data_IF_356784573330
#
_entry.id   IF_356784573330
#
_cell.length_a   1.000
_cell.length_b   1.000
_cell.length_c   1.000
_cell.angle_alpha   90.00
_cell.angle_beta   90.00
_cell.angle_gamma   90.00
#
_symmetry.space_group_name_H-M   'P 1'
#
loop_
_entity.id
_entity.type
_entity.pdbx_description
1 polymer ?
#
# COMPACT_ATOMS: atom_id res chain seq x y z
N UNK A 1 -23.03 49.22 -57.54
CA UNK A 1 -22.99 49.54 -55.62
C UNK A 1 -23.10 48.26 -55.28
N UNK A 2 -22.42 47.10 -55.19
CA UNK A 2 -22.14 45.97 -54.38
C UNK A 2 -22.09 46.32 -52.80
N UNK A 3 -23.16 45.01 -52.34
CA UNK A 3 -23.42 45.37 -51.11
C UNK A 3 -22.54 43.91 -50.72
N UNK A 4 -22.14 44.51 -50.11
CA UNK A 4 -21.25 43.57 -48.82
C UNK A 4 -22.11 42.58 -48.13
N UNK A 5 -21.95 41.27 -48.21
CA UNK A 5 -23.22 40.42 -46.86
C UNK A 5 -21.55 40.32 -46.08
N UNK A 6 -21.95 40.31 -44.72
CA UNK A 6 -20.67 40.48 -43.82
C UNK A 6 -21.44 39.14 -43.14
N UNK A 7 -20.86 37.87 -43.25
CA UNK A 7 -21.41 36.73 -42.57
C UNK A 7 -20.85 36.53 -41.14
N UNK A 8 -21.30 36.43 -40.37
CA UNK A 8 -20.83 36.51 -38.77
C UNK A 8 -20.63 34.81 -38.58
N UNK A 9 -19.46 34.31 -38.82
CA UNK A 9 -19.62 32.73 -37.84
C UNK A 9 -19.44 32.79 -36.86
N UNK A 10 -20.37 31.90 -36.16
CA UNK A 10 -20.39 31.91 -34.44
C UNK A 10 -19.87 30.74 -34.22
N UNK A 11 -18.81 31.23 -33.30
CA UNK A 11 -17.30 30.54 -32.91
C UNK A 11 -18.28 29.45 -31.61
N UNK A 12 -18.99 28.64 -31.47
CA UNK A 12 -19.13 27.66 -30.98
C UNK A 12 -17.90 27.25 -29.83
N UNK A 13 -17.28 27.65 -28.92
CA UNK A 13 -16.14 26.89 -28.09
C UNK A 13 -16.61 25.53 -27.70
N UNK A 14 -16.11 24.76 -28.27
CA UNK A 14 -15.82 22.89 -28.03
C UNK A 14 -15.33 23.66 -26.43
N UNK A 15 -16.10 23.19 -25.19
CA UNK A 15 -15.73 22.94 -24.05
C UNK A 15 -15.48 21.30 -24.57
N UNK A 16 -13.93 21.11 -24.53
CA UNK A 16 -13.29 19.51 -24.28
C UNK A 16 -13.50 19.62 -22.68
N UNK A 17 -14.61 18.64 -21.99
CA UNK A 17 -14.60 18.42 -20.93
C UNK A 17 -13.06 17.22 -20.68
N UNK A 18 -12.07 17.98 -20.73
CA UNK A 18 -10.51 17.23 -20.22
C UNK A 18 -11.54 16.55 -19.22
N UNK A 19 -11.08 14.80 -19.50
CA UNK A 19 -10.97 14.06 -18.42
C UNK A 19 -9.41 14.25 -17.49
N UNK A 20 -9.01 14.70 -16.57
CA UNK A 20 -8.33 15.39 -15.68
C UNK A 20 -7.70 13.45 -15.87
N UNK A 21 -6.81 13.50 -16.30
CA UNK A 21 -5.64 12.02 -16.16
C UNK A 21 -4.28 13.06 -15.14
N UNK A 22 -4.84 12.51 -14.20
CA UNK A 22 -3.95 13.39 -13.40
C UNK A 22 -2.64 12.26 -13.37
N UNK A 23 -1.45 13.19 -14.17
CA UNK A 23 0.02 12.33 -13.60
C UNK A 23 -0.06 12.15 -12.30
N UNK A 24 0.46 10.23 -12.63
CA UNK A 24 0.87 9.65 -11.57
C UNK A 24 1.61 10.17 -10.35
N UNK A 25 2.66 10.88 -11.18
CA UNK A 25 3.79 11.95 -10.40
C UNK A 25 3.18 13.01 -9.54
N UNK A 26 1.65 13.22 -9.13
CA UNK A 26 0.96 13.92 -8.53
C UNK A 26 -0.07 13.16 -7.67
N UNK A 27 0.30 12.16 -7.69
CA UNK A 27 -0.59 11.60 -6.45
C UNK A 27 0.09 11.31 -5.03
N UNK A 28 1.31 11.15 -5.31
CA UNK A 28 2.13 11.71 -3.90
C UNK A 28 2.89 12.56 -3.49
N UNK A 29 2.67 13.55 -2.91
CA UNK A 29 3.45 14.81 -2.78
C UNK A 29 4.22 14.70 -1.29
N UNK A 30 5.54 14.86 -1.02
CA UNK A 30 6.44 15.06 -0.07
C UNK A 30 5.83 16.92 0.54
N UNK A 31 5.75 17.24 1.83
CA UNK A 31 5.11 18.19 2.19
C UNK A 31 6.42 18.80 2.39
N UNK A 32 7.34 19.10 1.48
CA UNK A 32 8.39 20.18 1.51
C UNK A 32 8.65 21.64 2.64
N UNK A 33 9.44 21.67 3.71
CA UNK A 33 9.36 23.05 4.31
C UNK A 33 8.38 22.98 5.47
N UNK A 34 8.75 23.34 6.71
CA UNK A 34 8.22 23.74 7.81
C UNK A 34 7.09 24.57 7.91
N UNK A 35 6.17 25.19 7.68
CA UNK A 35 5.49 25.80 7.75
C UNK A 35 3.66 24.87 7.31
N UNK A 36 3.85 23.96 8.45
CA UNK A 36 2.41 23.33 9.49
C UNK A 36 1.21 23.43 9.64
N UNK A 37 0.81 24.16 8.20
CA UNK A 37 -0.97 23.86 8.27
C UNK A 37 -1.40 22.86 7.36
N UNK A 38 -0.28 21.77 6.68
CA UNK A 38 -0.54 20.37 6.47
C UNK A 38 -0.05 19.31 7.07
N UNK A 39 1.00 19.63 8.01
CA UNK A 39 1.17 18.62 9.22
C UNK A 39 -0.13 17.42 9.69
N UNK A 40 0.10 16.83 10.41
CA UNK A 40 -0.91 16.57 11.42
C UNK A 40 0.04 15.98 12.40
N UNK A 41 -0.49 15.77 13.69
CA UNK A 41 0.45 14.74 14.96
C UNK A 41 0.73 13.70 15.06
N UNK A 42 1.70 13.09 15.25
CA UNK A 42 1.82 11.91 15.61
C UNK A 42 1.18 11.34 16.68
N UNK A 43 -0.08 10.31 16.40
CA UNK A 43 -0.80 9.38 17.29
C UNK A 43 -0.64 8.49 17.53
N UNK A 44 0.19 7.47 16.74
CA UNK A 44 0.65 6.48 16.88
C UNK A 44 2.09 6.30 16.69
N UNK A 45 3.25 5.76 17.91
CA UNK A 45 3.98 5.68 18.28
C UNK A 45 4.05 4.15 18.16
N UNK A 46 5.54 4.14 17.62
CA UNK A 46 6.21 2.44 17.57
C UNK A 46 7.21 2.02 18.68
N UNK A 47 7.34 1.45 19.04
CA UNK A 47 8.20 1.20 19.93
C UNK A 47 9.13 -0.27 20.08
N UNK A 48 8.55 -0.97 19.19
CA UNK A 48 8.94 -2.40 18.67
C UNK A 48 8.77 -3.24 17.54
N UNK A 49 9.51 -3.84 17.04
CA UNK A 49 9.26 -4.16 15.69
C UNK A 49 8.57 -4.47 14.90
N UNK A 50 8.15 -4.76 14.02
CA UNK A 50 6.40 -5.10 13.42
C UNK A 50 7.44 -5.50 11.65
N UNK A 51 6.78 -6.31 11.40
CA UNK A 51 6.90 -7.08 10.28
C UNK A 51 6.18 -7.20 9.00
N UNK A 52 6.12 -6.56 7.93
CA UNK A 52 5.32 -6.35 6.74
C UNK A 52 5.08 -7.91 6.44
N UNK A 53 4.01 -8.47 6.19
CA UNK A 53 3.59 -9.55 5.40
C UNK A 53 2.54 -9.20 4.80
N UNK A 54 3.01 -9.28 2.93
CA UNK A 54 2.73 -9.43 2.14
C UNK A 54 2.00 -10.68 1.46
N UNK A 55 0.36 -10.48 1.05
CA UNK A 55 -0.04 -12.26 0.75
C UNK A 55 -0.08 -11.95 -0.48
N UNK A 56 0.35 -12.66 -1.75
CA UNK A 56 -0.08 -12.72 -3.13
C UNK A 56 -1.31 -13.59 -3.22
N UNK A 57 -2.56 -13.23 -3.64
CA UNK A 57 -3.58 -13.84 -3.33
C UNK A 57 -4.78 -13.45 -5.09
N UNK A 58 -5.62 -14.30 -4.47
CA UNK A 58 -6.83 -13.69 -6.16
C UNK A 58 -7.99 -14.32 -5.50
N UNK A 59 -9.29 -13.82 -5.65
CA UNK A 59 -11.01 -14.05 -5.77
C UNK A 59 -10.74 -15.72 -6.53
N UNK A 60 -10.16 -16.04 -7.59
CA UNK A 60 -10.44 -17.23 -8.32
C UNK A 60 -9.45 -17.94 -7.77
N UNK A 61 -8.32 -18.10 -6.61
CA UNK A 61 -7.52 -18.67 -6.19
C UNK A 61 -8.33 -19.80 -5.50
N UNK A 62 -8.66 -21.41 -5.25
CA UNK A 62 -9.03 -22.24 -4.60
C UNK A 62 -8.56 -22.19 -3.28
N UNK A 63 -7.57 -22.20 -2.78
CA UNK A 63 -6.82 -22.06 -1.66
C UNK A 63 -6.82 -20.63 -1.16
N UNK A 64 -7.00 -19.81 -1.50
CA UNK A 64 -6.14 -18.19 -0.75
C UNK A 64 -7.38 -18.15 0.58
N UNK A 65 -8.37 -18.48 0.28
CA UNK A 65 -9.01 -18.38 1.49
C UNK A 65 -8.98 -18.92 3.04
N UNK A 66 -7.85 -20.27 2.63
CA UNK A 66 -7.29 -20.29 3.73
C UNK A 66 -5.85 -20.09 3.80
N UNK A 67 -5.50 -19.02 3.03
CA UNK A 67 -3.98 -18.31 3.63
C UNK A 67 -4.78 -17.10 4.34
N UNK A 68 -5.84 -16.34 4.25
CA UNK A 68 -6.34 -15.58 4.94
C UNK A 68 -6.91 -15.76 6.38
N UNK A 69 -7.21 -17.15 6.43
CA UNK A 69 -7.46 -17.61 7.92
C UNK A 69 -6.22 -17.46 8.62
N UNK A 70 -4.81 -18.38 8.01
CA UNK A 70 -3.67 -18.20 8.53
C UNK A 70 -2.70 -16.92 8.89
N UNK A 71 -3.36 -15.98 8.35
CA UNK A 71 -2.90 -14.88 8.47
C UNK A 71 -3.53 -14.06 9.45
N UNK A 72 -5.06 -14.27 9.55
CA UNK A 72 -5.68 -13.84 10.63
C UNK A 72 -5.13 -14.70 12.56
N UNK A 73 -4.93 -15.52 12.42
CA UNK A 73 -4.09 -16.32 13.36
C UNK A 73 -2.90 -15.74 13.80
N UNK A 74 -1.95 -15.41 12.53
CA UNK A 74 -0.97 -14.56 12.93
C UNK A 74 -1.44 -13.18 13.37
N UNK A 75 -2.20 -12.46 12.63
CA UNK A 75 -2.55 -11.47 13.42
C UNK A 75 -3.14 -11.17 15.03
N UNK A 76 -3.80 -12.65 15.47
CA UNK A 76 -4.48 -12.41 16.65
C UNK A 76 -3.23 -12.64 17.60
N UNK A 77 -1.94 -13.22 17.00
CA UNK A 77 -1.08 -14.10 17.69
C UNK A 77 -0.20 -12.58 18.26
N UNK A 78 0.31 -12.18 17.05
CA UNK A 78 1.22 -10.60 17.00
C UNK A 78 0.64 -9.36 17.35
N UNK A 79 -0.60 -9.02 16.73
CA UNK A 79 -1.32 -7.86 16.88
C UNK A 79 -1.29 -6.75 16.16
N UNK A 80 -0.65 -5.93 16.66
CA UNK A 80 0.04 -4.44 16.15
C UNK A 80 1.59 -4.97 15.42
N UNK A 81 2.46 -5.65 15.98
CA UNK A 81 3.53 -6.24 15.28
C UNK A 81 3.54 -6.53 14.30
N UNK A 82 2.43 -6.88 13.58
CA UNK A 82 2.09 -7.43 12.37
C UNK A 82 1.38 -6.26 11.05
N UNK A 83 2.11 -6.30 9.90
CA UNK A 83 0.90 -5.05 9.30
C UNK A 83 0.44 -5.86 7.60
N UNK A 84 -0.50 -6.27 7.70
CA UNK A 84 -1.00 -7.11 6.40
C UNK A 84 -1.36 -6.63 4.92
N UNK A 85 -0.87 -7.14 4.07
CA UNK A 85 -1.08 -6.56 2.59
C UNK A 85 -1.60 -7.38 1.79
N UNK A 86 -3.18 -7.69 1.18
CA UNK A 86 -3.44 -8.86 0.34
C UNK A 86 -3.24 -8.00 -0.64
N UNK A 87 -2.63 -8.74 -1.85
CA UNK A 87 -2.06 -8.35 -3.14
C UNK A 87 -2.59 -9.30 -4.15
N UNK A 88 -3.87 -8.29 -4.87
CA UNK A 88 -4.45 -9.38 -5.93
C UNK A 88 -3.56 -9.21 -7.10
N UNK A 89 -3.21 -10.16 -7.59
CA UNK A 89 -2.41 -10.38 -8.79
C UNK A 89 -2.12 -11.93 -9.35
N UNK A 90 -1.71 -11.58 -10.31
CA UNK A 90 -1.99 -12.32 -11.71
C UNK A 90 -3.52 -13.37 -12.30
N UNK A 91 -2.83 -14.09 -13.05
CA UNK A 91 -4.42 -14.62 -13.92
C UNK A 91 -5.66 -15.35 -13.42
N UNK A 92 -5.31 -15.66 -11.75
CA UNK A 92 -6.36 -15.73 -10.92
C UNK A 92 -7.27 -14.66 -10.45
N UNK A 93 -6.49 -13.34 -10.41
CA UNK A 93 -6.84 -12.23 -10.02
C UNK A 93 -7.60 -11.70 -10.77
N UNK A 94 -7.33 -11.95 -12.32
CA UNK A 94 -8.46 -11.44 -13.61
C UNK A 94 -9.90 -11.20 -13.37
N UNK A 95 -10.83 -10.17 -13.61
CA UNK A 95 -12.10 -10.14 -13.71
C UNK A 95 -12.36 -11.37 -14.86
N UNK A 96 -13.33 -12.20 -14.47
CA UNK A 96 -13.87 -12.92 -15.86
C UNK A 96 -15.20 -13.65 -15.43
N UNK A 97 -16.11 -13.83 -16.54
CA UNK A 97 -17.32 -13.68 -16.69
C UNK A 97 -18.55 -12.85 -15.90
N UNK A 98 -19.33 -12.75 -14.45
CA UNK A 98 -19.77 -11.71 -14.29
C UNK A 98 -19.46 -10.79 -13.36
N UNK A 99 -17.79 -11.52 -12.86
CA UNK A 99 -16.93 -10.69 -12.00
C UNK A 99 -16.55 -9.71 -13.00
N UNK A 100 -16.78 -8.50 -12.65
CA UNK A 100 -16.29 -7.33 -12.47
C UNK A 100 -15.75 -6.65 -11.79
N UNK A 101 -15.62 -6.78 -10.65
CA UNK A 101 -14.75 -6.13 -9.38
C UNK A 101 -12.99 -6.40 -9.99
N UNK A 102 -12.61 -5.97 -10.03
CA UNK A 102 -10.96 -5.78 -10.29
C UNK A 102 -10.39 -4.93 -9.01
N UNK A 103 -9.43 -6.13 -8.24
CA UNK A 103 -8.36 -5.30 -6.86
C UNK A 103 -6.90 -5.62 -7.59
N UNK A 104 -6.56 -6.14 -8.54
CA UNK A 104 -5.23 -5.56 -8.60
C UNK A 104 -4.66 -4.30 -9.04
N UNK A 105 -3.59 -4.07 -9.07
CA UNK A 105 -2.79 -2.84 -8.85
C UNK A 105 -1.70 -3.09 -9.39
N UNK A 106 -1.54 -1.90 -10.44
CA UNK A 106 0.32 -2.20 -11.39
C UNK A 106 1.36 -2.26 -10.26
N UNK A 107 1.33 -1.88 -9.05
CA UNK A 107 2.34 -2.46 -8.05
C UNK A 107 2.39 -3.55 -7.38
N UNK A 108 1.04 -3.91 -7.20
CA UNK A 108 0.38 -5.50 -7.08
C UNK A 108 1.13 -6.15 -7.79
N UNK A 109 1.16 -6.35 -9.68
CA UNK A 109 1.56 -6.81 -10.14
C UNK A 109 2.51 -6.87 -10.44
N UNK A 110 3.70 -5.95 -10.46
CA UNK A 110 5.60 -5.73 -10.12
C UNK A 110 5.28 -6.62 -8.93
N UNK A 111 5.54 -6.38 -7.80
CA UNK A 111 5.71 -7.13 -6.73
C UNK A 111 5.48 -8.83 -7.10
N UNK A 112 4.51 -8.74 -7.50
CA UNK A 112 4.30 -10.37 -7.66
C UNK A 112 4.74 -11.74 -8.79
N UNK A 113 5.54 -10.69 -9.42
CA UNK A 113 6.05 -11.04 -10.89
C UNK A 113 7.40 -12.27 -10.04
N UNK A 114 8.02 -12.07 -8.90
CA UNK A 114 8.36 -13.59 -8.07
C UNK A 114 7.83 -14.46 -7.32
N UNK A 115 6.66 -14.18 -7.62
CA UNK A 115 5.34 -15.00 -7.40
C UNK A 115 4.66 -16.41 -8.34
N UNK A 116 5.01 -17.80 -7.94
CA UNK A 116 4.90 -18.52 -8.69
C UNK A 116 3.45 -19.66 -8.36
N UNK A 117 3.52 -19.18 -7.09
CA UNK A 117 1.73 -20.05 -6.84
C UNK A 117 1.01 -18.89 -6.12
N UNK A 118 -0.39 -19.43 -5.48
CA UNK A 118 -1.33 -19.08 -4.89
C UNK A 118 -1.83 -19.62 -3.61
N UNK A 119 -2.00 -19.62 -2.31
CA UNK A 119 -1.56 -18.47 -1.85
C UNK A 119 -0.06 -18.52 -1.59
N UNK A 120 0.73 -16.92 -1.84
CA UNK A 120 2.08 -17.07 -0.92
C UNK A 120 1.94 -15.93 -0.28
N UNK A 121 3.47 -15.91 0.87
CA UNK A 121 3.39 -14.85 1.58
C UNK A 121 4.76 -14.40 1.15
N UNK A 122 5.14 -13.37 1.35
CA UNK A 122 6.29 -12.57 1.55
C UNK A 122 6.72 -11.71 3.25
N UNK A 123 7.15 -12.15 3.52
CA UNK A 123 7.97 -11.47 4.76
C UNK A 123 8.87 -10.74 4.68
N UNK A 124 8.60 -9.10 5.43
CA UNK A 124 9.54 -8.19 4.80
C UNK A 124 10.13 -8.35 3.42
N UNK A 125 9.37 -8.63 2.62
CA UNK A 125 10.63 -8.90 1.47
C UNK A 125 11.56 -9.60 1.19
N UNK A 126 12.11 -10.25 2.71
CA UNK A 126 13.27 -11.43 2.37
C UNK A 126 12.78 -12.74 2.41
N UNK A 127 12.20 -13.18 3.02
CA UNK A 127 11.35 -14.50 3.19
C UNK A 127 10.27 -15.08 2.48
N UNK A 128 10.28 -15.82 1.56
CA UNK A 128 9.30 -16.35 1.09
C UNK A 128 8.96 -17.88 1.65
N UNK A 129 8.17 -18.06 2.57
CA UNK A 129 8.14 -19.70 2.88
C UNK A 129 7.75 -20.52 2.36
N UNK A 130 7.57 -22.02 2.11
CA UNK A 130 7.69 -22.90 1.28
C UNK A 130 6.17 -23.14 0.84
N UNK A 131 5.47 -23.24 1.76
CA UNK A 131 4.32 -22.77 1.51
C UNK A 131 3.29 -22.48 2.74
N UNK A 132 1.66 -22.56 2.67
CA UNK A 132 1.03 -21.96 3.48
C UNK A 132 0.76 -22.53 4.95
N UNK A 133 1.55 -24.16 5.15
CA UNK A 133 1.33 -24.42 6.49
C UNK A 133 3.02 -24.30 7.08
N UNK A 134 3.90 -23.68 6.44
CA UNK A 134 4.68 -22.82 7.22
C UNK A 134 4.82 -21.77 7.53
N UNK A 135 3.70 -20.78 7.40
CA UNK A 135 3.63 -19.10 7.60
C UNK A 135 4.01 -18.88 9.34
N UNK A 136 2.97 -19.64 9.81
CA UNK A 136 3.40 -19.22 11.67
C UNK A 136 4.74 -19.59 12.17
N UNK A 137 5.35 -20.61 11.58
CA UNK A 137 6.73 -20.77 12.32
C UNK A 137 7.34 -19.55 11.51
N UNK A 138 7.50 -19.60 9.61
CA UNK A 138 8.38 -18.34 9.10
C UNK A 138 8.63 -16.92 10.18
N UNK A 139 7.51 -16.88 10.74
CA UNK A 139 6.96 -15.65 11.12
C UNK A 139 7.47 -15.13 12.80
N UNK A 140 7.45 -16.38 13.12
CA UNK A 140 8.04 -16.86 14.64
C UNK A 140 9.49 -16.82 14.55
N UNK A 141 10.21 -17.33 13.62
CA UNK A 141 11.89 -17.39 13.41
C UNK A 141 12.50 -16.14 13.14
N UNK A 142 11.30 -15.35 11.89
CA UNK A 142 11.81 -14.08 11.59
C UNK A 142 11.81 -13.18 12.94
N UNK A 143 10.80 -13.22 13.81
CA UNK A 143 10.76 -12.52 14.98
C UNK A 143 12.09 -12.60 15.70
N UNK A 144 12.07 -14.14 15.81
CA UNK A 144 13.14 -14.42 16.90
C UNK A 144 14.69 -13.85 16.31
N UNK A 145 15.30 -13.86 14.95
CA UNK A 145 16.58 -13.54 14.52
C UNK A 145 16.70 -11.93 14.20
N UNK A 146 15.39 -11.27 13.56
CA UNK A 146 15.60 -10.21 13.56
C UNK A 146 16.16 -9.04 14.33
N UNK A 147 16.42 -8.03 13.59
CA UNK A 147 17.13 -6.82 14.49
C UNK A 147 16.03 -5.71 14.22
N UNK A 148 16.11 -5.18 15.39
CA UNK A 148 15.03 -3.87 15.23
C UNK A 148 15.93 -2.55 15.25
N UNK A 149 15.91 -2.27 13.99
CA UNK A 149 16.88 -1.04 13.57
C UNK A 149 16.12 0.45 13.73
N UNK A 150 14.88 0.79 13.36
CA UNK A 150 14.02 1.98 13.55
C UNK A 150 12.63 2.03 14.44
N UNK A 151 12.20 2.82 14.41
CA UNK A 151 11.12 3.06 14.87
C UNK A 151 10.08 3.63 13.56
N UNK A 152 8.86 3.91 13.22
CA UNK A 152 7.64 4.58 12.50
C UNK A 152 6.69 4.60 12.93
N UNK A 153 7.14 6.34 13.96
CA UNK A 153 5.34 7.04 14.39
C UNK A 153 4.97 7.34 13.29
N UNK A 154 3.37 7.35 13.91
CA UNK A 154 2.71 7.82 12.64
C UNK A 154 1.82 9.13 12.82
N UNK A 155 0.88 9.41 12.21
CA UNK A 155 -0.01 10.47 12.27
C UNK A 155 -1.05 10.77 10.85
N UNK A 156 -2.21 10.59 11.02
CA UNK A 156 -2.99 10.91 9.73
C UNK A 156 -4.38 12.14 10.19
N UNK A 157 -4.41 12.72 9.07
CA UNK A 157 -5.79 13.27 8.68
C UNK A 157 -6.30 13.04 7.24
N UNK A 158 -7.72 13.21 7.21
CA UNK A 158 -8.06 14.08 6.10
C UNK A 158 -8.47 15.08 5.71
N UNK A 159 -8.03 15.85 4.98
CA UNK A 159 -7.95 17.23 4.65
C UNK A 159 -9.12 17.74 3.69
N UNK A 160 -9.65 19.01 3.66
CA UNK A 160 -10.47 18.98 3.23
C UNK A 160 -10.76 19.06 1.53
N UNK A 161 -10.40 18.54 0.81
CA UNK A 161 -10.06 18.34 -0.07
C UNK A 161 -10.48 16.53 -0.43
N UNK A 162 -10.38 15.83 0.61
CA UNK A 162 -10.16 14.51 0.81
C UNK A 162 -9.28 14.03 0.27
N UNK A 163 -7.97 14.43 0.34
CA UNK A 163 -6.83 13.81 0.34
C UNK A 163 -6.51 13.19 2.02
N UNK A 164 -5.51 12.08 1.96
CA UNK A 164 -5.23 11.76 3.16
C UNK A 164 -3.43 12.23 3.24
N UNK A 165 -3.28 12.96 4.33
CA UNK A 165 -2.24 13.26 4.86
C UNK A 165 -1.58 12.66 5.98
N UNK A 166 -0.38 12.24 6.06
CA UNK A 166 0.38 11.55 6.61
C UNK A 166 1.30 11.72 7.22
N UNK A 167 1.86 12.07 8.62
CA UNK A 167 2.96 12.40 9.12
C UNK A 167 3.80 11.36 9.81
N UNK A 168 4.99 11.43 9.64
CA UNK A 168 5.79 10.16 9.88
C UNK A 168 7.33 10.51 10.84
N UNK A 169 7.38 10.06 11.96
CA UNK A 169 8.41 10.55 12.83
C UNK A 169 9.43 8.94 12.73
N UNK A 170 10.83 9.02 11.80
CA UNK A 170 11.59 7.78 11.74
C UNK A 170 12.69 8.17 12.94
N UNK A 171 12.66 6.86 13.89
CA UNK A 171 13.81 6.86 14.89
C UNK A 171 15.24 5.53 14.65
N UNK A 172 16.12 6.62 14.08
CA UNK A 172 16.91 5.20 13.89
C UNK A 172 17.79 4.67 15.48
N UNK A 173 17.43 3.20 15.80
CA UNK A 173 17.79 2.76 17.17
C UNK A 173 19.20 2.22 17.00
N UNK A 174 19.77 1.97 15.79
CA UNK A 174 21.08 1.46 15.61
C UNK A 174 21.49 2.29 14.78
N UNK A 175 22.94 2.42 14.13
CA UNK A 175 23.78 2.82 13.06
C UNK A 175 23.24 2.33 11.75
N UNK A 176 22.58 2.51 10.98
CA UNK A 176 22.41 1.89 10.10
C UNK A 176 23.22 2.50 8.29
N UNK A 177 24.37 1.81 7.73
CA UNK A 177 24.90 2.87 6.85
C UNK A 177 24.69 2.14 5.16
N UNK A 178 23.61 1.44 5.34
CA UNK A 178 23.20 1.37 3.69
C UNK A 178 21.96 2.29 3.51
N UNK A 179 21.79 2.54 2.47
CA UNK A 179 20.87 3.81 1.71
C UNK A 179 19.44 3.23 2.01
N UNK A 180 19.09 3.82 2.42
CA UNK A 180 17.05 3.71 2.97
C UNK A 180 16.36 4.26 2.04
N UNK A 181 15.16 3.83 1.73
CA UNK A 181 14.04 4.38 1.14
C UNK A 181 13.06 4.16 1.79
N UNK A 182 11.38 4.86 2.08
CA UNK A 182 10.49 4.71 2.55
C UNK A 182 9.51 4.60 1.40
N UNK A 183 8.31 3.92 1.38
CA UNK A 183 7.87 3.51 0.65
C UNK A 183 6.01 3.72 1.58
N UNK A 184 5.49 4.08 1.00
CA UNK A 184 3.70 4.56 1.28
C UNK A 184 3.10 3.91 0.33
N UNK A 185 1.89 3.07 0.77
CA UNK A 185 0.40 2.91 -0.03
C UNK A 185 -0.84 2.57 0.98
N UNK A 186 -1.63 2.45 0.51
CA UNK A 186 -3.21 2.65 1.07
C UNK A 186 -3.54 0.97 0.89
N UNK A 187 -4.14 0.66 1.84
CA UNK A 187 -4.85 -1.11 1.79
C UNK A 187 -6.42 -0.54 2.18
N UNK A 188 -7.34 -1.32 1.78
CA UNK A 188 -8.60 -1.34 2.24
C UNK A 188 -9.58 -2.48 2.37
N UNK A 189 -10.18 -2.55 3.62
CA UNK A 189 -10.84 -3.51 3.95
C UNK A 189 -12.32 -3.36 4.05
N UNK A 190 -13.22 -4.24 3.66
CA UNK A 190 -14.46 -4.99 3.71
C UNK A 190 -14.71 -4.65 2.46
N UNK A 191 -14.08 -5.35 1.59
CA UNK A 191 -14.85 -4.99 -0.38
C UNK A 191 -15.32 -6.30 -0.63
N UNK A 192 -16.54 -5.87 -0.45
CA UNK A 192 -17.58 -6.77 -1.27
C UNK A 192 -17.36 -7.57 -2.29
N UNK A 193 -16.97 -8.65 -2.42
CA UNK A 193 -17.12 -9.85 -3.87
C UNK A 193 -17.33 -10.76 -3.81
N UNK A 194 -16.91 -11.59 -4.95
CA UNK A 194 -16.87 -13.26 -5.13
C UNK A 194 -15.14 -13.37 -4.48
N UNK A 195 -15.79 -14.67 -4.00
CA UNK A 195 -14.58 -15.48 -3.57
C UNK A 195 -14.57 -16.86 -4.01
N UNK A 196 -13.56 -17.89 -4.29
CA UNK A 196 -13.66 -19.25 -4.89
C UNK A 196 -12.62 -19.83 -4.23
N UNK A 197 -13.51 -20.75 -2.99
CA UNK A 197 -12.53 -21.25 -1.79
C UNK A 197 -13.31 -22.71 -2.64
N UNK A 198 -12.09 -23.69 -2.74
CA UNK A 198 -12.17 -25.34 -3.01
C UNK A 198 -13.35 -25.68 -3.93
N UNK A 199 -13.44 -24.81 -5.37
CA UNK A 199 -14.05 -25.17 -6.49
C UNK A 199 -15.54 -24.45 -6.16
N UNK A 200 -16.04 -23.87 -4.79
CA UNK A 200 -17.30 -23.04 -4.58
C UNK A 200 -16.84 -22.00 -4.82
N UNK A 201 -17.81 -21.12 -5.03
CA UNK A 201 -18.01 -19.39 -5.05
C UNK A 201 -18.42 -18.72 -4.13
N UNK A 202 -17.89 -18.09 -3.26
CA UNK A 202 -18.17 -17.64 -1.97
C UNK A 202 -19.04 -16.44 -2.38
N UNK A 203 -20.50 -15.95 -2.98
CA UNK A 203 -20.73 -14.84 -2.54
C UNK A 203 -21.14 -13.99 -1.19
N UNK A 204 -20.72 -12.48 -1.54
CA UNK A 204 -20.66 -11.34 -0.15
C UNK A 204 -19.40 -11.77 0.41
N UNK A 205 -18.40 -12.41 -0.11
CA UNK A 205 -16.76 -12.37 0.58
C UNK A 205 -16.53 -10.91 0.89
N UNK A 206 -15.64 -10.70 1.63
CA UNK A 206 -15.06 -9.36 2.34
C UNK A 206 -13.53 -9.68 2.08
N UNK A 207 -13.19 -9.22 1.31
CA UNK A 207 -11.93 -8.88 1.09
C UNK A 207 -11.44 -7.79 1.92
N UNK A 208 -10.09 -8.04 3.10
CA UNK A 208 -9.29 -7.28 3.84
C UNK A 208 -7.78 -7.27 3.80
N UNK A 209 -7.43 -6.11 3.86
CA UNK A 209 -6.22 -5.38 3.69
C UNK A 209 -5.60 -5.47 2.21
N UNK A 210 -6.78 -5.45 1.16
CA UNK A 210 -6.60 -5.30 -0.24
C UNK A 210 -5.60 -4.25 -0.72
N UNK A 211 -4.49 -4.35 -1.34
CA UNK A 211 -3.42 -3.27 -2.32
C UNK A 211 -4.46 -2.45 -2.90
N UNK A 212 -4.82 -0.73 -2.65
CA UNK A 212 -5.68 -0.11 -3.69
C UNK A 212 -4.86 0.72 -4.21
N UNK A 213 -3.56 0.85 -3.59
CA UNK A 213 -2.71 2.01 -4.58
C UNK A 213 -1.38 1.88 -4.14
N UNK A 214 -0.66 2.26 -4.43
CA UNK A 214 0.58 2.96 -4.62
C UNK A 214 0.93 3.97 -5.36
N UNK A 215 0.54 4.85 -4.57
CA UNK A 215 1.04 6.58 -5.15
C UNK A 215 2.75 7.03 -5.85
N UNK A 216 3.47 5.93 -5.22
CA UNK A 216 4.70 6.05 -5.56
C UNK A 216 5.13 5.04 -6.07
N UNK A 217 4.53 4.11 -7.20
CA UNK A 217 5.06 3.09 -8.27
C UNK A 217 6.41 3.12 -8.45
N UNK A 218 6.98 4.49 -8.99
CA UNK A 218 8.20 4.44 -9.48
C UNK A 218 9.77 5.42 -8.47
N UNK A 219 9.09 5.76 -7.33
CA UNK A 219 10.19 6.44 -6.74
C UNK A 219 10.38 6.09 -5.40
N UNK A 220 10.69 5.06 -4.97
CA UNK A 220 10.90 4.92 -3.55
C UNK A 220 11.60 6.12 -3.13
N UNK A 221 11.08 6.99 -1.79
CA UNK A 221 12.02 8.13 -1.38
C UNK A 221 12.84 8.11 -0.56
N UNK A 222 14.49 8.18 -1.25
CA UNK A 222 15.44 7.86 -0.98
C UNK A 222 15.63 8.53 0.66
N UNK A 223 16.19 8.16 1.61
CA UNK A 223 16.59 8.95 3.20
C UNK A 223 18.07 8.50 3.15
N UNK A 224 18.86 8.03 3.03
CA UNK A 224 20.09 8.04 2.88
C UNK A 224 20.56 6.67 4.16
N UNK A 225 21.59 7.25 4.69
CA UNK A 225 22.08 6.46 5.68
C UNK A 225 21.20 7.16 7.10
N UNK A 226 21.08 6.17 8.25
CA UNK A 226 21.11 7.32 9.73
C UNK A 226 21.85 6.56 10.54
N UNK A 227 22.02 7.39 11.14
CA UNK A 227 23.14 7.41 12.66
C UNK A 227 21.89 7.09 13.95
N UNK A 228 22.42 6.35 14.52
CA UNK A 228 21.67 6.12 15.66
C UNK A 228 21.31 7.22 16.57
N UNK A 229 19.84 7.41 17.51
CA UNK A 229 19.59 8.45 18.01
C UNK A 229 18.80 9.60 16.88
N UNK A 230 19.02 9.33 15.11
CA UNK A 230 18.51 10.04 14.21
C UNK A 230 17.16 10.22 14.13
N UNK A 231 16.34 11.26 14.60
CA UNK A 231 14.80 11.45 14.09
C UNK A 231 14.88 11.99 13.15
N UNK A 232 13.95 11.98 11.74
CA UNK A 232 13.31 12.21 10.87
C UNK A 232 12.34 12.21 11.16
N UNK A 233 11.50 14.01 10.44
CA UNK A 233 9.83 14.27 10.43
C UNK A 233 9.87 14.28 8.88
N UNK A 234 8.93 13.51 8.36
CA UNK A 234 8.41 14.09 7.08
C UNK A 234 6.70 13.92 7.09
N UNK A 235 6.23 14.70 6.32
CA UNK A 235 4.41 14.58 5.94
C UNK A 235 4.29 14.59 4.13
N UNK A 236 3.16 13.30 4.25
CA UNK A 236 2.93 13.43 2.81
C UNK A 236 1.65 13.69 2.27
N UNK A 237 1.52 13.46 1.10
CA UNK A 237 -0.34 14.19 0.52
C UNK A 237 -0.31 13.40 -0.17
N UNK A 238 -1.00 12.15 0.04
CA UNK A 238 -2.22 10.92 -0.60
C UNK A 238 -3.40 11.60 -1.09
N UNK A 239 -3.17 11.29 -2.55
CA UNK A 239 -4.41 11.27 -3.12
C UNK A 239 -5.03 9.99 -3.43
N UNK A 240 -5.93 9.34 -2.76
CA UNK A 240 -7.09 8.07 -2.94
C UNK A 240 -6.99 7.63 -4.44
N UNK A 241 -7.29 6.48 -4.96
CA UNK A 241 -7.96 6.15 -6.37
C UNK A 241 -9.04 6.65 -5.95
N UNK A 242 -10.01 6.81 -7.40
CA UNK A 242 -11.25 6.54 -7.49
C UNK A 242 -12.15 5.26 -7.07
N UNK A 243 -13.23 5.30 -5.80
CA UNK A 243 -14.23 4.38 -5.66
C UNK A 243 -12.86 3.53 -4.48
N UNK A 244 -11.83 3.86 -3.74
CA UNK A 244 -11.69 3.73 -2.66
C UNK A 244 -12.48 4.30 -1.85
N UNK A 245 -12.83 3.34 -0.30
CA UNK A 245 -13.96 3.69 0.46
C UNK A 245 -13.12 4.23 1.93
N UNK A 246 -12.77 5.26 2.37
CA UNK A 246 -11.52 6.12 2.92
C UNK A 246 -11.98 5.18 4.12
N UNK A 247 -13.14 5.43 4.77
CA UNK A 247 -13.47 4.90 6.24
C UNK A 247 -13.03 3.52 6.93
N UNK A 248 -12.41 2.86 5.38
CA UNK A 248 -12.20 1.44 5.38
C UNK A 248 -10.62 1.24 5.17
N UNK A 249 -9.89 2.38 5.07
CA UNK A 249 -8.46 2.46 4.41
C UNK A 249 -7.45 2.84 5.75
N UNK A 250 -6.70 2.36 5.63
CA UNK A 250 -5.26 2.19 6.18
C UNK A 250 -3.99 2.93 5.21
N UNK A 251 -2.65 3.48 6.05
CA UNK A 251 -2.01 3.99 5.04
C UNK A 251 -0.51 3.20 5.54
N UNK A 252 0.07 2.58 5.15
CA UNK A 252 0.98 1.36 5.22
C UNK A 252 2.21 2.04 5.06
N UNK A 253 3.27 2.17 5.92
CA UNK A 253 4.71 2.97 5.59
C UNK A 253 5.31 2.20 6.02
N UNK A 254 6.64 2.02 4.96
CA UNK A 254 7.92 0.96 5.21
C UNK A 254 8.64 1.64 4.82
N UNK A 255 9.59 0.92 5.86
CA UNK A 255 11.66 1.65 5.15
C UNK A 255 12.02 0.42 4.67
N UNK A 256 13.08 0.06 3.28
CA UNK A 256 13.68 -1.06 3.29
C UNK A 256 14.86 0.11 2.89
N UNK A 257 16.05 -1.19 2.69
CA UNK A 257 17.12 -1.27 2.49
C UNK A 257 16.85 -0.90 0.72
N UNK A 258 17.70 0.07 0.50
CA UNK A 258 17.48 0.54 -1.24
C UNK A 258 18.13 -0.55 -1.82
N UNK A 259 19.08 -1.36 -1.64
CA UNK A 259 19.85 -2.23 -2.21
C UNK A 259 19.09 -3.83 -2.71
N UNK A 260 18.58 -3.84 -1.56
CA UNK A 260 17.88 -5.86 -1.07
C UNK A 260 16.53 -5.74 -1.38
N UNK A 261 16.23 -4.67 -0.99
CA UNK A 261 14.73 -4.02 -1.01
C UNK A 261 14.09 -4.90 0.39
N UNK A 262 14.90 -5.54 1.08
CA UNK A 262 14.28 -5.77 2.45
C UNK A 262 13.33 -4.93 3.33
N UNK A 263 12.65 -5.03 4.08
CA UNK A 263 12.19 -4.21 4.90
C UNK A 263 12.31 -4.48 6.09
N UNK A 264 12.65 -3.38 6.67
CA UNK A 264 13.65 -2.92 7.92
C UNK A 264 12.62 -3.22 8.85
N UNK A 265 11.65 -2.00 8.94
CA UNK A 265 10.51 -1.83 9.73
C UNK A 265 9.09 -1.46 8.61
N UNK A 266 8.34 -1.96 8.92
CA UNK A 266 6.85 -1.36 8.85
C UNK A 266 5.63 -0.71 10.03
N UNK A 267 4.70 -0.16 9.37
CA UNK A 267 3.98 0.84 10.47
C UNK A 267 2.82 0.69 9.90
N UNK A 268 1.16 0.84 10.54
CA UNK A 268 0.09 1.22 9.69
C UNK A 268 -1.03 2.03 10.41
N UNK A 269 -1.54 2.73 9.72
CA UNK A 269 -2.45 4.24 10.42
C UNK A 269 -3.88 4.13 10.28
#
# INVERSE_FOLDING_TARGET
KLKKILSALLFVPFVFASCENYDEDERLKLIEGGETTDSTPITKEQSELTLLLEEFTAWNCPNCPQGTVVLNTIKDTYGENVVITAIHQGPFAEPKGDITLDLRTEYGDELGKVMTSWPSLWINRDVIPSGRGDWETAVADYFATATHYLNISLGSKIDANGNVVVSTEIEALEDISSNLVITLYMTESDIEGKQKDNGTIIEGYLFQHVLRDNPIVNYPLTMGTLTQGTKLQKSYLLKPAAGVNKSNCHVVVMVADATSGKVLQANEI
#
